data_IF_500373323783
#
_entry.id   IF_500373323783
#
_cell.length_a   1.000
_cell.length_b   1.000
_cell.length_c   1.000
_cell.angle_alpha   90.00
_cell.angle_beta   90.00
_cell.angle_gamma   90.00
#
_symmetry.space_group_name_H-M   'P 1'
#
loop_
_entity.id
_entity.type
_entity.pdbx_description
1 polymer ?
#
# COMPACT_ATOMS: atom_id res chain seq x y z
N UNK A 1 -10.01 -25.43 -9.70
CA UNK A 1 -10.39 -24.44 -8.57
C UNK A 1 -10.49 -24.66 -6.81
N UNK A 2 -10.62 -26.15 -6.94
CA UNK A 2 -10.58 -27.16 -5.40
C UNK A 2 -9.13 -27.21 -4.47
N UNK A 3 -8.01 -26.43 -5.18
CA UNK A 3 -6.77 -27.09 -4.62
C UNK A 3 -6.22 -25.55 -3.18
N UNK A 4 -7.09 -24.81 -3.61
CA UNK A 4 -6.86 -23.53 -2.90
C UNK A 4 -8.00 -23.03 -1.81
N UNK A 5 -8.92 -23.91 -1.56
CA UNK A 5 -10.19 -23.99 -1.33
C UNK A 5 -10.91 -23.54 0.04
N UNK A 6 -9.20 -23.26 1.76
CA UNK A 6 -9.93 -22.53 2.19
C UNK A 6 -9.17 -21.22 2.52
N UNK A 7 -9.37 -20.30 1.25
CA UNK A 7 -9.03 -18.72 1.69
C UNK A 7 -9.75 -17.80 1.01
N UNK A 8 -10.17 -18.44 -0.34
CA UNK A 8 -10.76 -17.81 -1.25
C UNK A 8 -11.93 -18.58 -2.23
N UNK A 9 -12.57 -17.73 -2.67
CA UNK A 9 -14.05 -18.06 -3.50
C UNK A 9 -14.08 -17.44 -4.29
N UNK A 10 -14.38 -18.25 -5.88
CA UNK A 10 -14.39 -17.20 -6.98
C UNK A 10 -16.32 -17.75 -7.28
N UNK A 11 -16.15 -16.95 -7.58
CA UNK A 11 -17.55 -16.97 -8.04
C UNK A 11 -17.68 -17.19 -9.70
N UNK A 12 -18.38 -18.19 -10.29
CA UNK A 12 -18.65 -18.49 -11.78
C UNK A 12 -19.88 -18.61 -11.88
N UNK A 13 -20.30 -18.73 -13.47
CA UNK A 13 -21.55 -19.11 -13.86
C UNK A 13 -20.91 -19.70 -15.61
N UNK A 14 -21.37 -21.16 -15.79
CA UNK A 14 -21.04 -21.45 -16.91
C UNK A 14 -22.00 -21.38 -18.13
N UNK A 15 -21.56 -20.83 -19.12
CA UNK A 15 -22.30 -20.08 -20.50
C UNK A 15 -22.05 -21.46 -21.57
N UNK A 16 -22.84 -22.42 -21.74
CA UNK A 16 -22.59 -23.43 -22.06
C UNK A 16 -22.57 -23.10 -24.03
N UNK A 17 -21.19 -23.41 -24.65
CA UNK A 17 -21.03 -23.51 -26.37
C UNK A 17 -20.64 -24.68 -26.80
N UNK A 18 -21.09 -24.54 -28.24
CA UNK A 18 -19.73 -25.49 -28.82
C UNK A 18 -18.55 -24.72 -29.11
N UNK A 19 -17.84 -25.57 -28.68
CA UNK A 19 -15.97 -25.00 -28.51
C UNK A 19 -15.51 -26.08 -29.77
N UNK A 20 -15.51 -26.87 -30.39
CA UNK A 20 -15.12 -27.54 -31.75
C UNK A 20 -16.40 -27.58 -32.64
N UNK A 21 -15.81 -28.04 -34.12
CA UNK A 21 -16.76 -28.02 -35.40
C UNK A 21 -17.32 -26.76 -35.76
N UNK A 22 -18.37 -27.12 -36.65
CA UNK A 22 -18.97 -26.29 -37.80
C UNK A 22 -19.21 -24.74 -36.99
N UNK A 23 -20.21 -25.31 -35.87
CA UNK A 23 -21.08 -24.34 -35.57
C UNK A 23 -20.58 -23.89 -34.20
N UNK A 24 -18.51 -24.02 -33.96
CA UNK A 24 -18.18 -23.43 -32.59
C UNK A 24 -18.27 -21.81 -32.61
N UNK A 25 -17.71 -21.28 -33.92
CA UNK A 25 -17.92 -19.56 -34.04
C UNK A 25 -18.73 -19.02 -33.56
N UNK A 26 -20.56 -19.20 -34.35
CA UNK A 26 -21.63 -18.84 -33.73
C UNK A 26 -21.71 -19.06 -32.76
N UNK A 27 -21.82 -19.99 -32.28
CA UNK A 27 -22.04 -20.61 -30.86
C UNK A 27 -21.39 -19.71 -29.83
N UNK A 28 -19.97 -19.75 -29.92
CA UNK A 28 -19.39 -18.98 -28.92
C UNK A 28 -19.30 -17.31 -28.99
N UNK A 29 -19.51 -16.94 -30.28
CA UNK A 29 -20.25 -15.44 -30.58
C UNK A 29 -21.71 -15.03 -29.81
N UNK A 30 -22.50 -15.87 -30.02
CA UNK A 30 -23.59 -16.25 -29.52
C UNK A 30 -23.89 -16.15 -28.00
N UNK A 31 -22.86 -16.47 -27.10
CA UNK A 31 -22.39 -16.62 -25.90
C UNK A 31 -21.99 -15.35 -25.20
N UNK A 32 -20.87 -14.70 -26.09
CA UNK A 32 -20.44 -13.67 -25.47
C UNK A 32 -21.39 -12.44 -25.90
N UNK A 33 -22.14 -12.39 -26.68
CA UNK A 33 -23.29 -11.17 -26.74
C UNK A 33 -24.13 -11.18 -25.14
N UNK A 34 -24.84 -12.58 -25.15
CA UNK A 34 -25.11 -12.83 -23.76
C UNK A 34 -24.45 -12.32 -22.55
N UNK A 35 -23.31 -12.55 -22.60
CA UNK A 35 -22.44 -12.13 -21.00
C UNK A 35 -22.60 -10.58 -21.08
N UNK A 36 -22.16 -10.29 -22.38
CA UNK A 36 -22.26 -8.71 -22.96
C UNK A 36 -23.63 -7.91 -22.26
N UNK A 37 -24.46 -8.85 -22.16
CA UNK A 37 -25.85 -8.12 -21.55
C UNK A 37 -25.73 -8.15 -19.93
N UNK A 38 -24.59 -8.70 -18.96
CA UNK A 38 -24.98 -9.12 -17.89
C UNK A 38 -23.40 -8.75 -17.20
N UNK A 39 -22.70 -8.06 -17.71
CA UNK A 39 -21.46 -7.90 -17.76
C UNK A 39 -20.99 -7.69 -16.30
N UNK A 40 -21.93 -6.19 -16.22
CA UNK A 40 -21.34 -6.03 -14.43
C UNK A 40 -21.49 -6.97 -13.71
N UNK A 41 -21.74 -8.06 -13.73
CA UNK A 41 -21.64 -9.15 -12.57
C UNK A 41 -20.54 -10.22 -12.52
N UNK A 42 -19.72 -9.68 -13.63
CA UNK A 42 -18.21 -10.46 -13.93
C UNK A 42 -17.23 -9.80 -13.76
N UNK A 43 -15.76 -10.36 -13.61
CA UNK A 43 -14.80 -9.53 -13.73
C UNK A 43 -13.89 -9.79 -14.99
N UNK A 44 -14.36 -11.22 -15.50
CA UNK A 44 -13.96 -11.88 -16.43
C UNK A 44 -14.44 -12.61 -16.97
N UNK A 45 -14.31 -13.14 -18.62
CA UNK A 45 -14.75 -14.13 -18.74
C UNK A 45 -13.74 -15.13 -19.55
N UNK A 46 -14.13 -16.81 -19.23
CA UNK A 46 -13.18 -17.59 -19.05
C UNK A 46 -13.48 -18.47 -20.69
N UNK A 47 -12.79 -18.77 -21.51
CA UNK A 47 -13.02 -19.62 -22.72
C UNK A 47 -12.17 -20.47 -22.77
N UNK A 48 -12.25 -21.86 -22.05
CA UNK A 48 -11.66 -23.12 -21.79
C UNK A 48 -12.26 -24.28 -22.68
N UNK A 49 -11.67 -24.65 -23.25
CA UNK A 49 -11.98 -26.02 -24.10
C UNK A 49 -11.12 -27.48 -23.90
N UNK A 50 -11.83 -28.52 -22.95
CA UNK A 50 -11.17 -29.70 -22.95
C UNK A 50 -9.81 -30.01 -23.69
N UNK A 51 -9.07 -30.84 -23.50
CA UNK A 51 -8.26 -31.99 -24.18
C UNK A 51 -8.70 -32.47 -25.31
N UNK A 52 -8.10 -32.32 -26.47
CA UNK A 52 -8.14 -32.83 -27.90
C UNK A 52 -7.37 -32.37 -28.81
N UNK A 53 -6.64 -33.11 -29.60
CA UNK A 53 -6.02 -33.15 -30.91
C UNK A 53 -5.80 -31.86 -31.25
N UNK A 54 -5.34 -31.65 -32.56
CA UNK A 54 -4.98 -30.02 -33.54
C UNK A 54 -6.40 -29.61 -33.79
N UNK A 55 -7.27 -30.72 -34.29
CA UNK A 55 -8.56 -30.52 -34.76
C UNK A 55 -9.69 -30.10 -34.07
N UNK A 56 -10.10 -28.92 -34.68
CA UNK A 56 -11.14 -27.90 -34.23
C UNK A 56 -10.26 -26.47 -33.70
N UNK A 57 -9.16 -26.29 -33.56
CA UNK A 57 -8.33 -25.25 -33.57
C UNK A 57 -8.91 -24.30 -34.38
N UNK A 58 -9.08 -24.02 -35.64
CA UNK A 58 -9.33 -23.42 -36.91
C UNK A 58 -10.38 -22.33 -36.89
N UNK A 59 -11.42 -22.31 -35.72
CA UNK A 59 -12.49 -21.96 -35.07
C UNK A 59 -12.13 -20.12 -34.65
N UNK A 60 -10.70 -20.89 -33.84
CA UNK A 60 -10.53 -19.42 -33.08
C UNK A 60 -9.19 -18.38 -33.59
N UNK A 61 -9.13 -19.10 -34.46
CA UNK A 61 -8.61 -18.12 -35.75
C UNK A 61 -9.79 -17.33 -36.80
N UNK A 62 -10.93 -17.41 -36.51
CA UNK A 62 -11.94 -16.36 -37.20
C UNK A 62 -11.74 -14.92 -36.91
N UNK A 63 -12.07 -14.85 -37.63
CA UNK A 63 -12.11 -13.01 -37.66
C UNK A 63 -13.27 -12.56 -36.65
N UNK A 64 -14.13 -12.58 -37.01
CA UNK A 64 -15.21 -12.61 -36.28
C UNK A 64 -15.27 -13.06 -34.86
N UNK A 65 -14.98 -14.24 -34.70
CA UNK A 65 -14.65 -14.37 -33.23
C UNK A 65 -13.91 -14.05 -32.39
N UNK A 66 -12.55 -13.75 -33.12
CA UNK A 66 -11.48 -12.46 -32.86
C UNK A 66 -12.12 -11.22 -32.53
N UNK A 67 -12.78 -10.30 -33.30
CA UNK A 67 -13.36 -9.38 -33.13
C UNK A 67 -14.52 -9.48 -31.88
N UNK A 68 -15.08 -10.26 -31.73
CA UNK A 68 -16.30 -10.25 -30.57
C UNK A 68 -15.46 -10.86 -29.19
N UNK A 69 -13.94 -11.49 -29.00
CA UNK A 69 -13.33 -11.18 -28.33
C UNK A 69 -12.52 -10.20 -27.95
N UNK A 70 -12.31 -9.34 -28.93
CA UNK A 70 -11.35 -8.05 -28.77
C UNK A 70 -12.31 -7.08 -28.06
N UNK A 71 -13.32 -6.76 -28.48
CA UNK A 71 -14.59 -5.78 -28.26
C UNK A 71 -15.21 -6.50 -26.96
N UNK A 72 -14.83 -7.33 -26.10
CA UNK A 72 -15.71 -7.70 -25.02
C UNK A 72 -15.11 -7.00 -23.73
N UNK A 73 -16.40 -6.54 -23.04
CA UNK A 73 -16.27 -5.63 -22.28
C UNK A 73 -15.51 -5.84 -20.78
N UNK A 74 -15.30 -7.34 -20.91
CA UNK A 74 -14.63 -7.77 -19.85
C UNK A 74 -13.46 -8.61 -20.28
N UNK A 75 -12.05 -8.61 -19.59
CA UNK A 75 -11.10 -9.50 -20.04
C UNK A 75 -11.25 -10.98 -20.37
N UNK A 76 -11.01 -11.43 -21.58
CA UNK A 76 -11.07 -12.64 -22.23
C UNK A 76 -9.81 -13.50 -21.89
N UNK A 77 -9.86 -14.36 -21.13
CA UNK A 77 -9.15 -15.25 -20.70
C UNK A 77 -8.82 -16.59 -21.37
N UNK A 78 -7.95 -17.43 -22.00
CA UNK A 78 -8.21 -18.38 -23.11
C UNK A 78 -7.19 -19.66 -22.37
N UNK A 79 -7.72 -20.53 -21.92
CA UNK A 79 -7.79 -22.12 -22.17
C UNK A 79 -7.94 -22.87 -23.04
N UNK A 80 -7.17 -22.79 -24.06
CA UNK A 80 -8.58 -23.86 -25.34
C UNK A 80 -7.09 -24.51 -25.46
N UNK A 81 -6.00 -24.61 -25.10
CA UNK A 81 -4.83 -25.54 -25.16
C UNK A 81 -4.44 -25.89 -26.61
N UNK A 82 -3.10 -25.76 -26.66
CA UNK A 82 -2.05 -26.22 -27.93
C UNK A 82 -1.16 -26.10 -27.33
N UNK A 83 0.27 -26.82 -27.75
CA UNK A 83 1.37 -26.46 -26.61
C UNK A 83 2.24 -26.23 -28.05
N UNK A 84 1.87 -26.45 -29.99
CA UNK A 84 2.45 -26.11 -30.84
C UNK A 84 2.39 -25.61 -31.77
N UNK A 85 0.94 -24.77 -31.63
CA UNK A 85 0.88 -23.26 -32.22
C UNK A 85 -0.14 -22.06 -31.46
N UNK A 86 0.21 -21.16 -31.52
CA UNK A 86 -0.81 -20.56 -30.82
C UNK A 86 -1.71 -19.51 -32.20
N UNK A 87 -3.11 -19.35 -31.53
CA UNK A 87 -3.79 -19.07 -32.45
C UNK A 87 -4.49 -17.56 -32.09
N UNK A 88 -5.14 -16.76 -33.26
CA UNK A 88 -5.15 -15.72 -33.25
C UNK A 88 -6.12 -15.06 -31.84
N UNK A 89 -6.93 -15.85 -31.33
CA UNK A 89 -8.04 -15.51 -30.21
C UNK A 89 -6.69 -15.85 -29.04
N UNK A 90 -6.00 -16.22 -28.98
CA UNK A 90 -4.94 -16.55 -28.16
C UNK A 90 -3.63 -14.92 -28.18
N UNK A 91 -3.82 -14.90 -29.11
CA UNK A 91 -2.84 -13.57 -29.45
C UNK A 91 -3.43 -12.56 -29.02
N UNK A 92 -5.03 -12.13 -28.65
CA UNK A 92 -5.77 -11.25 -28.84
C UNK A 92 -6.08 -11.30 -26.90
N UNK A 93 -6.02 -12.42 -26.88
CA UNK A 93 -7.14 -12.67 -25.19
C UNK A 93 -5.72 -11.70 -24.55
N UNK A 94 -6.42 -11.61 -23.18
CA UNK A 94 -6.22 -10.88 -22.14
C UNK A 94 -5.01 -11.57 -20.81
N UNK A 95 -5.12 -12.72 -21.46
CA UNK A 95 -3.98 -13.54 -21.34
C UNK A 95 -4.93 -15.33 -21.59
N UNK A 96 -3.53 -16.08 -21.88
CA UNK A 96 -3.19 -17.25 -22.40
C UNK A 96 -3.21 -18.14 -21.62
N UNK A 97 -3.74 -19.82 -20.82
CA UNK A 97 -3.18 -20.43 -19.86
C UNK A 97 -2.98 -21.72 -21.12
N UNK A 98 -2.30 -22.50 -21.37
CA UNK A 98 -1.82 -23.71 -21.92
C UNK A 98 -3.00 -24.64 -21.70
N UNK A 99 -3.25 -25.09 -20.46
CA UNK A 99 -4.54 -26.27 -20.26
C UNK A 99 -5.48 -24.80 -18.96
N UNK A 100 -6.94 -25.32 -19.00
CA UNK A 100 -8.05 -25.00 -18.15
C UNK A 100 -6.83 -24.84 -16.65
N UNK A 101 -6.52 -25.79 -16.44
CA UNK A 101 -5.70 -25.76 -14.80
C UNK A 101 -4.84 -24.87 -15.01
N UNK A 102 -4.12 -24.19 -16.14
CA UNK A 102 -3.07 -23.70 -15.93
C UNK A 102 -3.83 -21.83 -15.59
N UNK A 103 -4.45 -21.91 -16.42
CA UNK A 103 -5.70 -21.04 -16.32
C UNK A 103 -6.27 -20.61 -14.93
N UNK A 104 -6.76 -21.45 -14.25
CA UNK A 104 -7.61 -21.78 -13.11
C UNK A 104 -5.93 -21.26 -11.87
N UNK A 105 -4.92 -21.91 -12.11
CA UNK A 105 -3.50 -21.35 -11.28
C UNK A 105 -3.23 -19.79 -11.49
N UNK A 106 -3.49 -19.79 -12.74
CA UNK A 106 -3.20 -18.03 -12.83
C UNK A 106 -3.76 -17.10 -11.98
N UNK A 107 -5.20 -17.05 -12.03
CA UNK A 107 -6.55 -16.86 -11.41
C UNK A 107 -5.89 -16.86 -9.94
N UNK A 108 -5.84 -17.98 -9.79
CA UNK A 108 -5.67 -18.22 -7.77
C UNK A 108 -4.34 -17.60 -7.43
N UNK A 109 -3.29 -17.89 -8.20
CA UNK A 109 -1.93 -17.05 -7.82
C UNK A 109 -2.11 -15.51 -7.65
N UNK A 110 -2.92 -14.67 -8.64
CA UNK A 110 -3.37 -13.16 -8.56
C UNK A 110 -4.00 -12.99 -7.23
N UNK A 111 -4.67 -13.79 -6.51
CA UNK A 111 -5.16 -13.10 -5.28
C UNK A 111 -4.15 -13.56 -4.28
N UNK A 112 -3.43 -14.75 -4.67
CA UNK A 112 -1.95 -14.93 -2.98
C UNK A 112 -0.99 -13.66 -3.26
N UNK A 113 -0.80 -13.07 -4.52
CA UNK A 113 0.60 -12.65 -4.83
C UNK A 113 -0.45 -10.93 -4.22
N UNK A 114 -1.49 -10.75 -4.22
CA UNK A 114 -1.98 -9.68 -3.37
C UNK A 114 -2.00 -9.47 -2.25
N UNK A 115 -2.63 -10.82 -1.63
CA UNK A 115 -2.64 -10.91 0.01
C UNK A 115 -0.88 -11.01 0.06
N UNK A 116 -0.21 -11.37 0.06
CA UNK A 116 1.40 -11.59 0.97
C UNK A 116 1.59 -9.85 0.56
N UNK A 117 1.83 -9.12 -0.92
CA UNK A 117 1.80 -7.72 -0.66
C UNK A 117 0.57 -6.89 0.04
N UNK A 118 0.21 -7.48 0.47
CA UNK A 118 -1.28 -6.39 1.71
C UNK A 118 -0.42 -6.51 3.10
N UNK A 119 -0.22 -8.40 3.87
CA UNK A 119 0.41 -8.38 4.55
C UNK A 119 2.05 -7.75 4.65
N UNK A 120 2.68 -7.59 3.78
CA UNK A 120 4.08 -7.02 3.63
C UNK A 120 3.59 -5.60 4.12
N UNK A 121 2.77 -5.04 3.46
CA UNK A 121 2.41 -3.46 3.21
C UNK A 121 2.04 -2.79 5.05
N UNK A 122 1.12 -3.77 5.59
CA UNK A 122 0.77 -3.81 6.73
C UNK A 122 1.65 -3.90 7.46
N UNK A 123 2.87 -4.54 7.61
CA UNK A 123 3.46 -4.82 8.48
C UNK A 123 4.93 -3.70 8.59
N UNK A 124 5.50 -3.29 7.26
CA UNK A 124 6.00 -2.48 7.27
C UNK A 124 5.01 -1.09 7.66
N UNK A 125 3.76 -0.54 7.57
CA UNK A 125 3.33 0.51 7.75
C UNK A 125 3.18 0.61 9.68
N UNK A 126 3.01 -0.81 10.35
CA UNK A 126 3.20 -0.84 11.61
C UNK A 126 4.84 -0.17 12.16
N UNK A 127 5.69 -0.64 11.71
CA UNK A 127 7.07 -0.57 11.69
C UNK A 127 7.12 0.58 11.65
N UNK A 128 6.97 1.38 10.58
CA UNK A 128 7.17 2.77 10.38
C UNK A 128 6.13 3.79 11.29
N UNK A 129 5.07 3.61 11.63
CA UNK A 129 4.19 4.47 12.31
C UNK A 129 4.63 3.98 13.84
N UNK A 130 5.33 3.06 14.48
CA UNK A 130 6.13 2.89 15.83
C UNK A 130 6.91 3.57 15.73
N UNK A 131 8.05 3.46 14.83
CA UNK A 131 9.84 4.28 14.39
C UNK A 131 9.31 5.82 14.55
N UNK A 132 8.09 6.05 13.80
CA UNK A 132 7.73 7.92 13.69
C UNK A 132 7.74 8.15 15.38
N UNK A 133 6.74 7.18 15.87
CA UNK A 133 6.17 7.88 17.63
C UNK A 133 7.35 7.48 17.87
N UNK A 134 7.62 7.14 17.89
CA UNK A 134 9.23 6.89 18.84
C UNK A 134 10.51 7.83 18.81
N UNK A 135 10.64 8.48 17.61
CA UNK A 135 11.48 9.28 16.88
C UNK A 135 10.68 10.75 17.51
N UNK A 136 9.35 10.91 17.73
CA UNK A 136 8.79 12.06 17.99
C UNK A 136 8.75 12.40 19.64
N UNK A 137 8.73 11.18 20.49
CA UNK A 137 8.87 11.15 21.93
C UNK A 137 10.46 11.41 22.25
N UNK A 138 11.24 11.15 21.41
CA UNK A 138 12.84 11.35 21.72
C UNK A 138 12.92 12.76 21.42
N UNK A 139 12.50 13.49 20.44
CA UNK A 139 12.45 14.94 20.12
C UNK A 139 12.05 15.67 21.79
N UNK A 140 10.72 15.55 21.75
CA UNK A 140 10.08 16.32 22.77
C UNK A 140 10.90 15.59 24.27
N UNK A 141 11.49 14.80 24.60
CA UNK A 141 12.73 14.35 25.69
C UNK A 141 13.50 15.72 25.43
N UNK A 142 14.23 14.90 24.64
CA UNK A 142 15.36 16.45 23.91
C UNK A 142 14.87 18.05 24.00
N UNK A 143 13.46 18.27 23.75
CA UNK A 143 13.42 19.85 23.60
C UNK A 143 13.30 19.85 25.43
N UNK A 144 12.47 19.04 26.10
CA UNK A 144 12.86 19.72 27.79
C UNK A 144 13.68 19.37 28.28
N UNK A 145 14.85 18.79 28.25
CA UNK A 145 15.49 18.59 28.66
C UNK A 145 16.67 19.53 28.14
N UNK A 146 16.70 20.92 26.99
CA UNK A 146 17.00 21.85 26.40
C UNK A 146 16.14 22.82 27.28
N UNK A 147 15.11 23.12 27.66
CA UNK A 147 14.51 23.70 28.24
C UNK A 147 14.85 23.82 30.08
N UNK A 148 14.99 22.74 30.39
CA UNK A 148 15.70 22.77 31.97
C UNK A 148 16.90 23.32 32.03
N UNK A 149 17.74 22.70 31.00
CA UNK A 149 19.38 23.45 30.90
C UNK A 149 19.22 25.06 30.78
N UNK A 150 18.74 25.35 29.89
CA UNK A 150 17.99 26.79 29.76
C UNK A 150 17.42 27.78 31.00
N UNK A 151 16.88 27.22 31.81
CA UNK A 151 15.99 27.99 33.07
C UNK A 151 17.60 28.27 33.94
N UNK A 152 16.81 29.44 34.08
CA UNK A 152 18.05 30.17 35.05
C UNK A 152 18.15 29.98 36.55
N UNK A 153 17.00 29.13 37.26
CA UNK A 153 17.09 28.57 38.06
C UNK A 153 17.83 27.33 38.43
N UNK A 154 18.40 26.07 37.35
CA UNK A 154 19.37 25.75 37.30
C UNK A 154 20.61 26.48 37.40
N UNK A 155 21.23 27.45 36.88
CA UNK A 155 22.59 28.22 37.34
C UNK A 155 22.73 28.54 38.69
N UNK A 156 21.20 29.18 39.18
CA UNK A 156 21.27 29.26 40.50
C UNK A 156 21.28 28.27 41.79
N UNK A 157 20.83 27.10 41.19
CA UNK A 157 20.98 25.69 41.70
C UNK A 157 22.38 25.02 41.84
N UNK A 158 23.26 25.26 41.14
CA UNK A 158 24.58 25.23 40.90
C UNK A 158 25.40 26.32 41.89
N UNK A 159 25.17 26.94 42.45
CA UNK A 159 25.38 27.77 43.77
C UNK A 159 26.00 29.17 42.95
N UNK A 160 25.38 29.38 42.02
CA UNK A 160 25.32 30.71 41.55
C UNK A 160 24.70 31.76 42.18
N UNK A 161 25.26 32.68 42.22
CA UNK A 161 24.10 33.64 42.68
C UNK A 161 24.06 34.95 41.40
N UNK A 162 22.78 35.93 41.12
CA UNK A 162 22.54 36.74 40.53
C UNK A 162 22.20 38.11 40.89
N UNK A 163 23.03 39.05 40.92
CA UNK A 163 22.95 40.47 41.32
C UNK A 163 22.03 41.56 40.16
N UNK A 164 20.99 42.04 41.18
CA UNK A 164 19.77 42.80 40.63
C UNK A 164 19.92 44.62 40.90
N UNK A 165 20.09 45.36 40.00
CA UNK A 165 19.57 46.72 40.71
C UNK A 165 18.41 47.26 40.17
N UNK A 166 17.35 47.69 41.12
CA UNK A 166 15.92 48.14 40.39
C UNK A 166 15.28 47.39 39.26
N UNK A 167 16.11 45.59 40.02
CA UNK A 167 15.24 45.01 38.99
C UNK A 167 15.71 44.39 37.95
N UNK A 168 17.14 45.45 37.17
CA UNK A 168 17.98 44.58 36.39
C UNK A 168 19.16 44.06 36.69
N UNK A 169 19.86 43.26 35.73
CA UNK A 169 20.54 42.09 35.92
C UNK A 169 22.10 43.19 35.83
N UNK A 170 22.70 43.36 37.05
CA UNK A 170 24.47 43.69 36.94
C UNK A 170 25.36 42.69 36.04
N UNK A 171 25.88 43.20 35.82
CA UNK A 171 26.73 42.36 34.54
C UNK A 171 28.61 42.62 34.73
N UNK A 172 28.32 43.91 35.23
CA UNK A 172 29.88 44.77 35.56
C UNK A 172 29.81 45.33 36.26
N UNK A 173 30.88 45.07 37.60
CA UNK A 173 30.97 45.87 39.08
C UNK A 173 30.92 47.78 38.37
N UNK A 174 31.28 48.18 37.73
CA UNK A 174 31.37 49.39 37.15
C UNK A 174 30.32 50.20 37.07
N UNK A 175 28.52 49.17 36.76
CA UNK A 175 27.18 49.79 36.95
C UNK A 175 27.04 49.91 38.16
N UNK A 176 28.00 49.47 39.72
CA UNK A 176 27.23 50.13 40.71
C UNK A 176 28.31 51.41 41.37
N UNK A 177 27.03 51.94 41.66
CA UNK A 177 28.06 52.89 42.62
C UNK A 177 27.94 52.87 44.22
N UNK A 178 28.84 53.48 44.83
CA UNK A 178 28.59 53.75 46.48
C UNK A 178 27.55 54.30 46.83
N UNK A 179 26.82 53.59 47.82
CA UNK A 179 25.61 53.90 48.32
C UNK A 179 24.38 53.16 47.64
N UNK A 180 24.46 52.16 46.47
CA UNK A 180 23.59 51.83 45.60
C UNK A 180 23.14 50.29 46.43
N UNK A 181 21.54 50.48 46.57
CA UNK A 181 21.14 49.30 46.57
C UNK A 181 20.93 47.91 46.13
N UNK A 182 21.29 46.85 46.23
CA UNK A 182 21.51 46.02 45.54
C UNK A 182 20.80 44.69 45.78
N UNK A 183 20.22 44.07 45.40
CA UNK A 183 19.33 42.37 45.32
C UNK A 183 19.98 41.21 45.16
N UNK A 184 20.74 40.46 45.77
CA UNK A 184 21.30 38.99 45.58
C UNK A 184 20.38 37.94 45.44
N UNK A 185 20.05 37.34 44.32
CA UNK A 185 18.93 36.06 44.51
C UNK A 185 19.92 34.75 44.28
N UNK A 186 19.85 33.94 45.14
CA UNK A 186 20.34 32.68 45.42
C UNK A 186 19.36 31.74 44.65
N UNK A 187 19.70 30.43 44.69
CA UNK A 187 18.48 29.57 44.30
C UNK A 187 17.39 29.22 45.75
N UNK A 188 17.67 29.71 46.45
CA UNK A 188 16.73 29.92 47.46
C UNK A 188 16.39 31.35 47.86
N UNK A 189 15.51 31.85 48.14
CA UNK A 189 15.49 33.05 48.76
C UNK A 189 16.27 34.31 48.21
N UNK A 190 16.30 35.53 48.49
CA UNK A 190 17.00 37.21 48.22
C UNK A 190 17.49 37.65 49.77
N UNK A 191 18.48 38.19 49.44
CA UNK A 191 19.33 39.39 50.30
C UNK A 191 19.41 39.94 49.41
N UNK A 192 19.22 41.82 50.42
CA UNK A 192 19.62 43.39 49.89
C UNK A 192 20.76 43.66 50.87
N UNK A 193 21.73 44.35 49.77
CA UNK A 193 22.84 44.46 50.26
C UNK A 193 23.36 45.73 50.09
N UNK A 194 23.95 47.06 50.47
CA UNK A 194 24.26 48.14 49.73
C UNK A 194 25.42 48.09 49.23
N UNK A 195 26.36 48.91 48.55
CA UNK A 195 27.58 49.21 47.80
C UNK A 195 28.57 49.79 48.54
N UNK A 196 28.89 49.60 49.59
CA UNK A 196 29.91 50.29 50.25
C UNK A 196 31.46 51.38 49.74
#
# INVERSE_FOLDING_TARGET
INSYSNRYSVFYYLFPSLLQGDGAVSSIIRVLEKIRLVYDFFDAVVIIRGGGGDLGLSAYNNYELCKAVLYCPLPVLTGIGHSTNETVCEMIAFHNGITPTDLADFIMQRFVKTDELLHKTIDMLKLKCANRIENEKEKLSMLDKYIDLLNPTNTLNKGYSVTLKDGKTIRQANQLKKGDRIVTRFSQGEITSIVE
#
